data_IF_643351983368
#
_entry.id   IF_643351983368
#
_cell.length_a   1.000
_cell.length_b   1.000
_cell.length_c   1.000
_cell.angle_alpha   90.00
_cell.angle_beta   90.00
_cell.angle_gamma   90.00
#
_symmetry.space_group_name_H-M   'P 1'
#
loop_
_entity.id
_entity.type
_entity.pdbx_description
1 polymer ?
#
# COMPACT_ATOMS: atom_id res chain seq x y z
N UNK A 1 7.92 -17.32 56.17
CA UNK A 1 8.87 -17.85 54.98
C UNK A 1 8.69 -17.55 53.56
N UNK A 2 8.28 -16.42 52.90
CA UNK A 2 8.81 -16.24 51.64
C UNK A 2 8.85 -17.30 50.77
N UNK A 3 8.32 -16.67 49.88
CA UNK A 3 8.24 -17.34 48.24
C UNK A 3 8.51 -15.97 47.51
N UNK A 4 10.18 -15.82 48.11
CA UNK A 4 11.16 -15.11 47.01
C UNK A 4 11.56 -15.83 46.21
N UNK A 5 10.60 -16.42 45.29
CA UNK A 5 11.08 -17.27 43.87
C UNK A 5 10.21 -16.71 42.84
N UNK A 6 9.32 -15.37 42.70
CA UNK A 6 9.10 -14.71 41.64
C UNK A 6 10.84 -14.05 40.64
N UNK A 7 11.50 -15.80 40.29
CA UNK A 7 12.63 -14.67 39.81
C UNK A 7 12.26 -14.21 38.53
N UNK A 8 13.13 -12.71 38.54
CA UNK A 8 12.94 -12.22 37.68
C UNK A 8 13.66 -12.48 36.15
N UNK A 9 12.77 -13.16 35.12
CA UNK A 9 13.31 -13.46 34.08
C UNK A 9 13.74 -11.43 33.23
N UNK A 10 15.14 -11.69 33.73
CA UNK A 10 15.62 -10.60 33.13
C UNK A 10 15.46 -10.84 31.52
N UNK A 11 14.80 -9.97 30.60
CA UNK A 11 15.00 -9.74 28.90
C UNK A 11 16.29 -8.97 29.18
N UNK A 12 16.78 -9.45 29.20
CA UNK A 12 18.68 -8.95 29.36
C UNK A 12 19.07 -9.43 27.76
N UNK A 13 19.49 -9.03 26.81
CA UNK A 13 19.96 -8.85 25.74
C UNK A 13 19.76 -10.18 24.73
N UNK A 14 18.47 -10.13 23.97
CA UNK A 14 18.78 -10.97 22.88
C UNK A 14 19.08 -9.58 21.69
N UNK A 15 20.48 -10.01 21.62
CA UNK A 15 20.85 -9.03 20.17
C UNK A 15 20.47 -9.38 19.01
N UNK A 16 19.57 -8.70 18.26
CA UNK A 16 19.40 -9.16 17.22
C UNK A 16 20.46 -9.54 15.96
N UNK A 17 21.01 -10.49 15.16
CA UNK A 17 22.04 -10.79 14.25
C UNK A 17 21.93 -9.44 13.23
N UNK A 18 23.12 -9.47 12.90
CA UNK A 18 22.85 -8.04 11.91
C UNK A 18 22.81 -8.85 10.24
N UNK A 19 21.68 -8.71 9.49
CA UNK A 19 21.59 -9.30 8.69
C UNK A 19 22.27 -8.58 7.15
N UNK A 20 23.20 -9.18 6.80
CA UNK A 20 23.92 -9.07 5.90
C UNK A 20 23.11 -8.58 4.55
N UNK A 21 23.15 -7.64 3.73
CA UNK A 21 22.56 -7.02 2.40
C UNK A 21 23.62 -7.34 0.97
N UNK A 22 23.33 -8.09 0.67
CA UNK A 22 24.15 -7.89 -0.72
C UNK A 22 24.30 -6.88 -0.94
N UNK A 23 25.62 -6.18 -1.31
CA UNK A 23 25.75 -5.36 -2.36
C UNK A 23 25.34 -5.26 -3.88
N UNK A 24 24.78 -5.49 -4.31
CA UNK A 24 24.27 -5.55 -5.89
C UNK A 24 24.71 -4.29 -6.82
N UNK A 25 25.72 -3.99 -7.03
CA UNK A 25 25.87 -2.66 -8.20
C UNK A 25 25.17 -2.81 -9.44
N UNK A 26 23.83 -2.15 -9.67
CA UNK A 26 23.27 -2.03 -10.63
C UNK A 26 23.74 -0.78 -11.61
N UNK A 27 24.40 -0.64 -12.85
CA UNK A 27 24.47 0.68 -13.64
C UNK A 27 23.84 1.51 -13.43
N UNK A 28 24.69 2.44 -13.95
CA UNK A 28 23.32 3.59 -14.07
C UNK A 28 23.12 4.09 -15.64
N UNK A 29 21.72 3.62 -15.67
CA UNK A 29 20.82 4.38 -16.39
C UNK A 29 20.97 6.00 -16.19
N UNK A 30 21.18 6.72 -17.53
CA UNK A 30 20.92 7.99 -16.96
C UNK A 30 19.74 8.34 -16.27
N UNK A 31 20.15 9.01 -15.44
CA UNK A 31 19.16 9.98 -14.39
C UNK A 31 17.52 10.48 -14.98
N UNK A 32 16.87 9.93 -14.96
CA UNK A 32 15.29 10.92 -15.59
C UNK A 32 14.94 12.56 -15.01
N UNK A 33 15.36 13.38 -15.45
CA UNK A 33 15.26 14.84 -14.36
C UNK A 33 14.68 14.57 -13.21
N UNK A 34 14.81 15.49 -12.28
CA UNK A 34 14.64 15.19 -10.88
C UNK A 34 12.98 15.38 -11.48
N UNK A 35 11.95 14.16 -10.86
CA UNK A 35 10.64 14.29 -10.77
C UNK A 35 10.46 15.20 -9.66
N UNK A 36 9.78 16.20 -9.58
CA UNK A 36 9.41 17.49 -8.70
C UNK A 36 7.75 16.17 -7.91
N UNK A 37 8.20 15.12 -7.93
CA UNK A 37 6.56 14.06 -7.67
C UNK A 37 7.20 12.92 -7.30
N UNK A 38 6.63 12.05 -7.11
CA UNK A 38 6.64 10.88 -6.44
C UNK A 38 7.36 10.07 -7.06
N UNK A 39 8.18 9.02 -7.56
CA UNK A 39 8.76 8.64 -8.82
C UNK A 39 8.27 7.27 -8.58
N UNK A 40 8.11 6.61 -7.54
CA UNK A 40 7.60 5.13 -7.46
C UNK A 40 6.26 4.86 -7.83
N UNK A 41 5.52 5.87 -7.19
CA UNK A 41 4.16 6.06 -7.69
C UNK A 41 3.73 6.36 -9.00
N UNK A 42 4.36 7.56 -9.44
CA UNK A 42 4.43 7.46 -10.80
C UNK A 42 4.52 6.59 -11.64
N UNK A 43 5.94 5.84 -11.37
CA UNK A 43 5.92 4.28 -12.42
C UNK A 43 4.88 3.80 -12.51
N UNK A 44 4.42 3.43 -11.31
CA UNK A 44 3.39 2.23 -10.64
C UNK A 44 2.19 3.26 -11.36
N UNK A 45 1.76 4.10 -11.48
CA UNK A 45 0.51 4.90 -12.06
C UNK A 45 0.57 4.94 -13.54
N UNK A 46 1.86 4.94 -13.98
CA UNK A 46 2.08 5.09 -15.50
C UNK A 46 1.91 3.42 -16.23
N UNK A 47 2.79 2.15 -15.50
CA UNK A 47 2.86 1.40 -16.11
C UNK A 47 1.30 0.89 -16.15
N UNK A 48 0.66 1.27 -15.03
CA UNK A 48 -0.69 0.01 -15.00
C UNK A 48 -2.12 0.98 -14.20
N UNK A 49 -1.73 2.27 -14.79
CA UNK A 49 -2.46 3.46 -14.22
C UNK A 49 -4.52 3.17 -14.69
N UNK A 50 -4.45 3.36 -16.09
CA UNK A 50 -5.63 3.04 -16.73
C UNK A 50 -6.13 1.76 -16.31
N UNK A 51 -5.42 0.48 -16.33
CA UNK A 51 -5.60 -1.08 -15.99
C UNK A 51 -5.89 -0.88 -14.75
N UNK A 52 -5.12 -0.17 -13.63
CA UNK A 52 -5.51 -0.11 -12.00
C UNK A 52 -7.03 0.02 -11.99
N UNK A 53 -6.72 1.20 -12.19
CA UNK A 53 -8.54 2.36 -12.18
C UNK A 53 -9.22 1.29 -12.48
N UNK A 54 -9.38 0.68 -13.70
CA UNK A 54 -10.29 -0.17 -14.46
C UNK A 54 -10.46 -1.25 -13.69
N UNK A 55 -9.48 -2.13 -13.15
CA UNK A 55 -9.42 -3.34 -11.92
C UNK A 55 -9.81 -2.63 -10.47
N UNK A 56 -9.72 -1.58 -9.99
CA UNK A 56 -10.08 -0.81 -9.16
C UNK A 56 -11.63 -1.17 -8.97
N UNK A 57 -12.33 -0.49 -9.87
CA UNK A 57 -13.54 -0.50 -10.15
C UNK A 57 -14.30 -1.42 -10.66
N UNK A 58 -13.71 -2.45 -11.24
CA UNK A 58 -14.07 -3.94 -11.40
C UNK A 58 -14.46 -4.83 -10.05
N UNK A 59 -13.35 -4.71 -8.99
CA UNK A 59 -13.44 -4.88 -7.67
C UNK A 59 -14.19 -4.45 -6.70
N UNK A 60 -14.63 -3.15 -6.78
CA UNK A 60 -15.33 -2.53 -5.91
C UNK A 60 -16.72 -2.67 -6.66
N UNK A 61 -17.32 -3.06 -7.43
CA UNK A 61 -18.58 -3.74 -8.29
C UNK A 61 -18.57 -4.85 -7.42
N UNK A 62 -17.45 -5.94 -7.61
CA UNK A 62 -17.74 -7.44 -7.12
C UNK A 62 -18.01 -7.24 -6.02
N UNK A 63 -17.33 -6.75 -4.89
CA UNK A 63 -17.77 -6.22 -3.93
C UNK A 63 -19.23 -5.66 -3.54
N UNK A 64 -19.36 -5.15 -4.14
CA UNK A 64 -21.15 -4.49 -3.68
C UNK A 64 -21.98 -5.38 -4.25
N UNK A 65 -21.47 -6.66 -5.02
CA UNK A 65 -22.85 -7.73 -5.29
C UNK A 65 -22.50 -8.41 -4.39
N UNK A 66 -21.13 -8.62 -3.55
CA UNK A 66 -21.18 -9.35 -2.44
C UNK A 66 -21.74 -9.18 -1.51
N UNK A 67 -21.81 -7.35 -1.25
CA UNK A 67 -22.37 -6.65 0.30
C UNK A 67 -23.85 -6.86 -0.11
N UNK A 68 -25.01 -7.50 -1.58
CA UNK A 68 -26.17 -8.37 -1.33
C UNK A 68 -26.36 -9.59 -1.17
N UNK A 69 -25.21 -10.68 -0.97
CA UNK A 69 -25.26 -12.51 -1.12
C UNK A 69 -24.32 -12.35 -0.28
N UNK A 70 -24.61 -12.75 1.21
CA UNK A 70 -23.72 -13.38 2.32
C UNK A 70 -24.12 -13.06 3.70
N UNK A 71 -23.54 -13.81 4.76
CA UNK A 71 -23.81 -13.75 6.07
C UNK A 71 -23.75 -12.09 6.32
N UNK A 72 -24.08 -11.34 7.46
CA UNK A 72 -24.25 -10.26 8.09
C UNK A 72 -22.95 -9.61 8.31
N UNK A 73 -22.01 -10.47 8.82
CA UNK A 73 -20.39 -10.29 8.99
C UNK A 73 -19.90 -9.82 6.97
N UNK A 74 -20.27 -10.62 6.24
CA UNK A 74 -19.77 -10.44 5.14
C UNK A 74 -19.69 -9.55 4.46
N UNK A 75 -21.39 -8.89 4.07
CA UNK A 75 -22.11 -7.80 3.70
C UNK A 75 -21.15 -6.42 4.73
N UNK A 76 -20.88 -6.62 5.89
CA UNK A 76 -20.26 -5.65 6.39
C UNK A 76 -18.96 -5.29 6.23
N UNK A 77 -18.10 -6.31 5.81
CA UNK A 77 -17.06 -6.48 5.37
C UNK A 77 -16.72 -5.83 3.68
N UNK A 78 -17.55 -6.20 3.20
CA UNK A 78 -17.94 -5.86 1.57
C UNK A 78 -18.41 -4.46 1.48
N UNK A 79 -18.72 -3.82 2.12
CA UNK A 79 -19.45 -2.61 1.88
C UNK A 79 -18.20 -1.82 2.88
N UNK A 80 -17.25 -2.10 3.43
CA UNK A 80 -16.17 -1.37 4.17
C UNK A 80 -14.94 -1.38 3.11
N UNK A 81 -15.02 -2.33 2.29
CA UNK A 81 -14.07 -3.08 1.61
C UNK A 81 -14.33 -2.20 -0.01
N UNK A 82 -15.45 -2.35 -0.38
CA UNK A 82 -15.97 -1.45 -1.50
C UNK A 82 -15.64 0.10 -1.34
N UNK A 83 -16.55 0.75 0.09
CA UNK A 83 -15.76 2.03 0.33
C UNK A 83 -14.63 2.33 0.17
N UNK A 84 -13.33 1.55 0.78
CA UNK A 84 -12.35 1.90 0.42
C UNK A 84 -11.07 1.78 -0.98
N UNK A 85 -11.97 1.00 -1.88
CA UNK A 85 -11.53 0.53 -3.17
C UNK A 85 -11.97 2.19 -3.95
N UNK A 86 -13.28 2.54 -3.75
CA UNK A 86 -13.94 4.08 -3.81
C UNK A 86 -12.65 5.11 -3.58
N UNK A 87 -12.65 5.43 -2.86
CA UNK A 87 -11.20 6.14 -1.91
C UNK A 87 -10.18 6.11 -2.80
N UNK A 88 -9.40 4.74 -2.59
CA UNK A 88 -8.78 4.72 -3.87
C UNK A 88 -8.38 5.01 -4.77
N UNK A 89 -9.46 5.19 -5.61
CA UNK A 89 -9.77 5.64 -6.53
C UNK A 89 -9.53 7.29 -7.02
N UNK A 90 -10.30 7.69 -6.04
CA UNK A 90 -10.48 9.22 -6.27
C UNK A 90 -8.75 9.76 -5.63
N UNK A 91 -8.43 9.20 -5.05
CA UNK A 91 -6.82 9.44 -4.60
C UNK A 91 -6.06 9.64 -5.60
N UNK A 92 -6.04 8.57 -6.32
CA UNK A 92 -5.67 8.17 -8.16
C UNK A 92 -5.70 9.17 -8.55
N UNK A 93 -7.48 9.31 -8.57
CA UNK A 93 -7.45 10.53 -9.83
C UNK A 93 -6.71 11.68 -9.60
N UNK A 94 -7.22 12.23 -7.64
CA UNK A 94 -6.69 12.95 -7.71
C UNK A 94 -5.06 13.78 -7.75
N UNK A 95 -3.86 12.54 -7.86
CA UNK A 95 -2.93 12.44 -7.98
C UNK A 95 -2.26 12.49 -9.32
N UNK A 96 -3.35 12.20 -10.54
CA UNK A 96 -3.10 11.91 -11.79
C UNK A 96 -3.71 13.68 -12.47
N UNK A 97 -4.44 14.01 -11.68
CA UNK A 97 -5.02 15.73 -12.10
C UNK A 97 -3.55 16.21 -11.72
N UNK A 98 -3.05 15.95 -10.49
CA UNK A 98 -2.38 16.76 -9.78
C UNK A 98 -1.03 17.24 -10.76
N UNK A 99 -0.62 16.06 -11.57
CA UNK A 99 0.39 15.47 -12.36
C UNK A 99 0.52 16.13 -13.26
N UNK A 100 -0.83 16.51 -14.23
CA UNK A 100 -1.28 16.41 -15.54
C UNK A 100 -0.88 18.40 -15.03
N UNK A 101 -1.08 19.00 -13.74
CA UNK A 101 -1.59 20.33 -13.35
C UNK A 101 -0.51 20.71 -13.54
N UNK A 102 0.46 19.70 -13.30
CA UNK A 102 2.50 20.09 -12.65
C UNK A 102 3.52 20.03 -14.07
N UNK A 103 2.80 18.90 -14.77
CA UNK A 103 3.54 18.85 -15.95
C UNK A 103 2.89 19.70 -17.19
N UNK A 104 1.93 20.53 -17.38
CA UNK A 104 1.18 21.01 -18.59
C UNK A 104 1.53 22.60 -18.30
N UNK A 105 1.81 23.20 -17.43
CA UNK A 105 1.90 24.52 -17.00
C UNK A 105 3.65 24.54 -17.32
#
# INVERSE_FOLDING_TARGET
MTRKDLQSFKISEQVKAPVDRPKGKKDKDPAPPPSVGFPRIEAVIESGGAETQATLKARAATLAELAKAGSNKDKLAAKKAAAAYDKARSLLDYLLATKAKLTGG
#
